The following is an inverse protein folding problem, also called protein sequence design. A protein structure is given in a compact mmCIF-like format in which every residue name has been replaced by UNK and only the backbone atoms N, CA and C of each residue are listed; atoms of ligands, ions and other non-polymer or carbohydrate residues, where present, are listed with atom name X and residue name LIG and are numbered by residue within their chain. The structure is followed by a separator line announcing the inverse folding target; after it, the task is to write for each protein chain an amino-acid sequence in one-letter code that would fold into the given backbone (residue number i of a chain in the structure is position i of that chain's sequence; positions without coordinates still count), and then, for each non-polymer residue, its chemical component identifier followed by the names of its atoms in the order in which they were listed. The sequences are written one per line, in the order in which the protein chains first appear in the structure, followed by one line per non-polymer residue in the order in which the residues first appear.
data_IF_816767893390
#
_entry.id   IF_816767893390
#
_cell.length_a   1.000
_cell.length_b   1.000
_cell.length_c   1.000
_cell.angle_alpha   90.00
_cell.angle_beta   90.00
_cell.angle_gamma   90.00
#
_symmetry.space_group_name_H-M   'P 1'
#
loop_
_entity.id
_entity.type
_entity.pdbx_description
1 polymer ?
#
# COMPACT_ATOMS: atom_id res chain seq x y z
N UNK A 1 24.69 -19.94 18.62
CA UNK A 1 23.80 -19.56 17.27
C UNK A 1 22.70 -20.09 18.04
N UNK A 2 21.79 -19.14 17.66
CA UNK A 2 20.26 -18.78 18.44
C UNK A 2 19.56 -17.82 17.61
N UNK A 3 18.96 -17.98 16.08
CA UNK A 3 18.12 -17.14 15.65
C UNK A 3 17.15 -17.89 15.09
N UNK A 4 15.87 -18.11 15.79
CA UNK A 4 14.30 -18.11 15.15
C UNK A 4 14.22 -17.22 14.07
N UNK A 5 14.26 -17.59 13.30
CA UNK A 5 13.65 -16.58 12.36
C UNK A 5 12.49 -16.64 11.86
N UNK A 6 11.60 -17.21 12.42
CA UNK A 6 10.20 -17.98 12.01
C UNK A 6 8.98 -16.48 12.34
N UNK A 7 9.68 -15.25 11.21
CA UNK A 7 8.57 -14.34 11.18
C UNK A 7 7.73 -14.65 11.02
N UNK A 8 6.86 -15.81 10.48
CA UNK A 8 5.73 -16.03 10.28
C UNK A 8 4.36 -16.79 11.03
N UNK A 9 4.88 -16.68 12.56
CA UNK A 9 3.98 -17.42 13.54
C UNK A 9 4.33 -17.02 14.75
N UNK A 10 4.43 -15.43 14.94
CA UNK A 10 4.59 -14.84 16.27
C UNK A 10 3.69 -15.31 17.75
N UNK A 11 2.82 -16.08 17.20
CA UNK A 11 1.69 -16.48 18.42
C UNK A 11 2.31 -17.78 18.60
N UNK A 12 2.61 -18.66 17.96
CA UNK A 12 2.58 -19.81 17.93
C UNK A 12 4.61 -19.80 19.05
N UNK A 13 5.44 -18.92 18.34
CA UNK A 13 6.45 -18.59 19.12
C UNK A 13 6.54 -18.04 20.41
N UNK A 14 5.25 -17.78 20.60
CA UNK A 14 4.70 -16.87 22.24
C UNK A 14 4.45 -17.88 22.72
N UNK A 15 3.85 -18.75 22.58
CA UNK A 15 2.98 -20.20 23.64
C UNK A 15 4.10 -21.17 23.16
N UNK A 16 5.27 -21.39 22.57
CA UNK A 16 6.30 -22.36 22.45
C UNK A 16 7.75 -21.49 23.32
N UNK A 17 7.83 -20.09 24.06
CA UNK A 17 8.34 -19.62 24.55
C UNK A 17 9.59 -19.52 23.60
N UNK A 18 9.19 -19.60 22.83
CA UNK A 18 10.85 -19.81 21.61
C UNK A 18 11.15 -18.32 20.90
N UNK A 19 10.37 -16.83 21.42
CA UNK A 19 10.67 -15.37 21.27
C UNK A 19 11.83 -14.99 21.16
N UNK A 20 12.47 -14.86 20.37
CA UNK A 20 14.03 -14.15 20.03
C UNK A 20 13.79 -12.72 20.62
N UNK A 21 14.54 -12.78 21.67
CA UNK A 21 14.73 -10.73 22.37
C UNK A 21 15.30 -9.78 21.25
N UNK A 22 15.79 -10.29 20.28
CA UNK A 22 16.63 -9.20 19.65
C UNK A 22 15.50 -8.97 18.67
N UNK A 23 14.70 -9.85 18.64
CA UNK A 23 13.82 -9.65 17.16
C UNK A 23 13.36 -7.75 17.11
N UNK A 24 12.69 -7.65 18.02
CA UNK A 24 12.17 -6.00 18.38
C UNK A 24 13.13 -4.95 18.17
N UNK A 25 13.99 -4.96 18.44
CA UNK A 25 14.87 -4.30 18.50
C UNK A 25 15.87 -4.26 16.90
N UNK A 26 15.73 -5.33 15.86
CA UNK A 26 16.29 -5.23 15.13
C UNK A 26 15.06 -4.98 13.58
N UNK A 27 13.82 -4.59 14.45
CA UNK A 27 12.73 -4.92 13.44
C UNK A 27 12.66 -3.26 13.72
N UNK A 28 13.10 -2.66 14.93
CA UNK A 28 13.26 -1.52 14.74
C UNK A 28 14.04 -0.75 14.23
N UNK A 29 15.05 -1.11 14.04
CA UNK A 29 16.40 -0.94 13.15
C UNK A 29 16.00 -1.13 11.81
N UNK A 30 15.15 -1.75 11.94
CA UNK A 30 15.12 -2.44 10.24
C UNK A 30 13.91 -0.86 9.80
N UNK A 31 12.97 -0.98 10.40
CA UNK A 31 12.30 0.28 10.35
C UNK A 31 12.95 1.89 10.65
N UNK A 32 12.94 2.14 11.22
CA UNK A 32 13.84 3.07 11.47
C UNK A 32 15.15 3.55 10.41
N UNK A 33 15.71 2.49 9.82
CA UNK A 33 16.74 2.69 8.58
C UNK A 33 16.09 2.88 7.18
N UNK A 34 15.06 1.83 6.96
CA UNK A 34 13.62 2.03 5.78
C UNK A 34 13.99 3.44 5.32
N UNK A 35 14.18 4.59 5.84
CA UNK A 35 14.02 5.89 5.23
C UNK A 35 15.63 6.67 4.70
N UNK A 36 16.79 6.07 5.63
CA UNK A 36 17.98 6.48 5.40
C UNK A 36 18.47 6.42 4.12
N UNK A 37 18.76 4.89 3.79
CA UNK A 37 19.61 4.67 2.42
C UNK A 37 18.17 4.04 1.15
N UNK A 38 17.26 4.77 1.41
CA UNK A 38 15.78 5.03 0.43
C UNK A 38 16.39 4.96 -1.11
N UNK A 39 16.97 3.65 -2.05
CA UNK A 39 16.95 4.26 -3.07
C UNK A 39 15.94 4.58 -3.73
N UNK A 40 15.58 5.41 -4.84
CA UNK A 40 14.75 6.34 -5.86
C UNK A 40 14.71 5.07 -6.87
N UNK A 41 13.15 5.32 -6.84
CA UNK A 41 12.59 4.40 -7.71
C UNK A 41 12.49 4.80 -9.18
N UNK A 42 13.25 3.61 -9.93
CA UNK A 42 13.21 3.82 -11.44
C UNK A 42 11.69 4.04 -11.88
N UNK A 43 10.92 3.57 -11.68
CA UNK A 43 9.32 3.53 -12.14
C UNK A 43 8.41 3.55 -11.26
N UNK A 44 7.57 4.41 -11.41
CA UNK A 44 6.33 4.90 -10.59
C UNK A 44 5.07 4.77 -10.83
N UNK A 45 4.00 3.35 -10.70
CA UNK A 45 2.79 3.42 -11.12
C UNK A 45 1.92 3.90 -10.56
N UNK A 46 1.13 5.04 -10.81
CA UNK A 46 0.21 5.94 -10.25
C UNK A 46 -1.18 5.51 -10.11
N UNK A 47 -1.77 4.48 -9.54
CA UNK A 47 -3.22 3.70 -9.35
C UNK A 47 -4.09 4.38 -8.55
N UNK A 48 -5.00 3.76 -8.51
CA UNK A 48 -6.01 4.54 -7.76
C UNK A 48 -6.86 3.27 -7.57
N UNK A 49 -8.02 2.85 -6.12
CA UNK A 49 -9.00 1.89 -5.75
C UNK A 49 -10.07 1.83 -6.39
N UNK A 50 -10.05 0.81 -6.95
CA UNK A 50 -11.31 0.10 -8.32
C UNK A 50 -12.51 0.35 -7.75
N UNK A 51 -12.91 -0.28 -6.27
CA UNK A 51 -14.30 -0.60 -5.45
C UNK A 51 -14.32 -0.81 -3.87
N UNK A 52 -14.96 -0.61 -3.01
CA UNK A 52 -14.80 -0.91 -1.57
C UNK A 52 -14.84 -2.40 -1.56
N UNK A 53 -15.22 -3.36 -2.05
CA UNK A 53 -14.66 -4.62 -2.02
C UNK A 53 -13.72 -4.48 -2.45
N UNK A 54 -12.82 -4.68 -3.84
CA UNK A 54 -11.46 -4.65 -4.12
C UNK A 54 -10.50 -3.91 -3.05
N UNK A 55 -10.58 -2.86 -2.39
CA UNK A 55 -10.08 -2.35 -1.39
C UNK A 55 -9.78 -3.26 -0.10
N UNK A 56 -10.77 -4.29 0.22
CA UNK A 56 -10.38 -5.31 0.85
C UNK A 56 -9.13 -6.50 0.71
N UNK A 57 -9.39 -6.64 -0.73
CA UNK A 57 -8.23 -7.17 -0.87
C UNK A 57 -6.48 -6.56 -1.10
N UNK A 58 -6.40 -5.66 -0.10
CA UNK A 58 -5.23 -5.01 -0.24
C UNK A 58 -4.06 -5.54 0.47
N UNK A 59 -2.72 -6.42 -0.11
CA UNK A 59 -2.22 -6.97 0.45
C UNK A 59 -1.95 -6.92 1.75
N UNK A 60 -1.94 -5.34 2.86
CA UNK A 60 -1.39 -5.07 3.87
C UNK A 60 -2.51 -5.70 5.04
N UNK A 61 -4.02 -5.38 4.25
CA UNK A 61 -5.10 -6.49 4.99
C UNK A 61 -5.59 -7.72 5.56
N UNK A 62 -5.11 -8.41 4.29
CA UNK A 62 -5.25 -9.86 4.71
C UNK A 62 -4.43 -10.41 3.89
N UNK A 63 -3.23 -10.50 3.75
CA UNK A 63 -2.26 -10.78 2.96
C UNK A 63 -2.40 -12.76 2.70
N UNK A 64 -2.90 -13.15 3.44
CA UNK A 64 -3.38 -14.55 2.99
C UNK A 64 -4.96 -14.88 2.31
N UNK A 65 -5.57 -13.42 2.41
CA UNK A 65 -6.29 -13.37 1.35
C UNK A 65 -6.26 -12.78 -0.13
N UNK A 66 -5.13 -11.37 -0.03
CA UNK A 66 -4.28 -11.16 -1.34
C UNK A 66 -3.65 -12.01 -2.04
N UNK A 67 -3.18 -13.52 -1.85
CA UNK A 67 -2.51 -14.01 -2.45
C UNK A 67 -3.22 -14.93 -3.80
N UNK A 68 -4.88 -15.18 -3.24
CA UNK A 68 -5.50 -15.67 -4.09
C UNK A 68 -6.08 -14.76 -4.86
N UNK A 69 -6.87 -14.84 -6.34
CA UNK A 69 -7.40 -14.20 -7.17
C UNK A 69 -8.48 -13.15 -6.79
N UNK A 70 -8.73 -12.62 -7.08
CA UNK A 70 -10.10 -11.40 -6.41
C UNK A 70 -11.04 -11.96 -6.77
N UNK A 71 -11.65 -12.54 -5.83
CA UNK A 71 -12.99 -12.40 -5.72
C UNK A 71 -14.28 -12.80 -4.92
N UNK A 72 -15.59 -11.89 -5.10
CA UNK A 72 -16.28 -11.96 -3.72
C UNK A 72 -16.97 -12.61 -3.11
N UNK A 73 -16.40 -12.32 -1.60
CA UNK A 73 -16.88 -13.78 -0.84
C UNK A 73 -17.66 -12.96 0.02
N UNK A 74 -18.67 -13.69 0.64
CA UNK A 74 -19.72 -13.24 1.26
C UNK A 74 -19.77 -12.99 3.01
N UNK A 75 -18.41 -13.58 3.28
CA UNK A 75 -17.65 -13.10 4.48
C UNK A 75 -16.96 -11.82 4.82
N UNK A 76 -16.90 -11.08 3.54
CA UNK A 76 -16.23 -9.73 3.45
C UNK A 76 -17.60 -8.39 3.94
N UNK A 77 -18.92 -8.90 3.44
CA UNK A 77 -19.54 -8.16 3.51
C UNK A 77 -19.90 -7.17 5.02
N UNK A 78 -19.63 -8.06 5.91
CA UNK A 78 -19.78 -7.60 7.07
C UNK A 78 -18.39 -6.28 7.58
N UNK A 79 -17.38 -6.43 6.94
CA UNK A 79 -16.27 -5.58 6.54
C UNK A 79 -16.54 -4.20 5.79
N UNK A 80 -17.46 -4.25 4.89
CA UNK A 80 -18.02 -3.55 3.93
C UNK A 80 -18.30 -2.24 4.64
N UNK A 81 -18.79 -1.74 5.60
CA UNK A 81 -19.14 -0.71 6.25
C UNK A 81 -17.45 -0.15 6.99
N UNK A 82 -17.28 -0.94 7.38
CA UNK A 82 -15.95 -0.48 8.09
C UNK A 82 -15.04 0.06 6.89
N UNK A 83 -15.02 -0.78 6.11
CA UNK A 83 -13.89 -0.42 4.80
C UNK A 83 -14.91 1.03 4.04
N UNK A 84 -15.31 1.48 4.28
CA UNK A 84 -16.22 2.51 3.56
C UNK A 84 -16.34 4.01 4.11
N UNK A 85 -16.26 3.74 5.80
CA UNK A 85 -16.04 4.64 7.02
C UNK A 85 -14.26 4.75 5.84
N UNK A 86 -13.19 4.12 6.33
CA UNK A 86 -11.52 4.32 5.92
C UNK A 86 -11.79 4.69 4.65
N UNK A 87 -12.63 4.92 3.65
CA UNK A 87 -12.68 5.12 2.14
C UNK A 87 -12.87 6.85 2.54
N UNK A 88 -13.61 7.38 3.30
CA UNK A 88 -14.30 8.24 4.04
C UNK A 88 -13.12 9.00 4.56
N UNK A 89 -12.64 8.71 5.31
CA UNK A 89 -11.55 9.27 6.04
C UNK A 89 -10.17 9.24 5.22
N UNK A 90 -9.81 8.12 4.28
CA UNK A 90 -8.77 8.39 3.39
C UNK A 90 -9.06 9.41 2.35
N UNK A 91 -11.14 9.78 2.29
CA UNK A 91 -11.18 11.04 0.66
C UNK A 91 -10.70 12.79 1.62
N UNK A 92 -11.23 12.49 2.41
CA UNK A 92 -10.73 13.76 3.35
C UNK A 92 -9.72 14.60 4.11
N UNK A 93 -8.79 12.96 4.46
CA UNK A 93 -7.35 13.69 5.09
C UNK A 93 -5.90 12.63 4.32
N UNK A 94 -6.48 11.81 3.33
CA UNK A 94 -4.80 11.27 2.93
C UNK A 94 -4.17 11.65 1.65
N UNK A 95 -2.55 11.61 1.86
CA UNK A 95 -2.33 11.84 0.38
C UNK A 95 -1.73 10.84 -0.29
N UNK A 96 -1.03 10.64 -1.27
CA UNK A 96 -0.46 9.62 -2.35
C UNK A 96 0.66 8.82 -1.88
N UNK A 97 0.37 7.88 -1.28
CA UNK A 97 1.37 6.70 -0.65
C UNK A 97 1.33 5.47 -1.45
N UNK A 98 2.78 5.11 -0.74
CA UNK A 98 3.45 3.81 -1.48
C UNK A 98 2.22 2.64 -0.96
N UNK A 99 1.88 1.33 -2.13
CA UNK A 99 0.88 0.32 -1.75
C UNK A 99 1.43 -1.01 -1.99
N UNK A 100 2.45 -0.87 -2.97
CA UNK A 100 3.23 -1.78 -2.83
C UNK A 100 4.92 -1.35 -3.85
N UNK A 101 5.93 -2.63 -3.78
CA UNK A 101 7.32 -2.35 -4.55
C UNK A 101 7.54 -3.64 -4.52
N UNK A 102 8.36 -3.98 -5.80
CA UNK A 102 9.01 -5.15 -6.17
C UNK A 102 10.43 -4.31 -6.38
N UNK A 103 11.17 -5.28 -7.40
CA UNK A 103 12.60 -5.18 -7.85
C UNK A 103 12.06 -6.09 -9.30
N UNK A 104 12.27 -5.45 -10.29
CA UNK A 104 12.34 -6.44 -11.38
C UNK A 104 13.55 -6.40 -12.14
N UNK A 105 14.20 -7.16 -12.68
CA UNK A 105 15.62 -6.98 -13.50
C UNK A 105 16.93 -6.05 -13.03
N UNK A 106 16.77 -5.72 -11.53
CA UNK A 106 17.43 -4.74 -11.03
C UNK A 106 16.97 -3.14 -10.80
N UNK A 107 15.85 -3.20 -11.50
CA UNK A 107 15.38 -2.12 -11.24
C UNK A 107 13.89 -1.95 -10.25
N UNK A 108 13.91 -0.93 -9.18
CA UNK A 108 12.82 -0.44 -8.06
C UNK A 108 11.77 -0.27 -8.62
N UNK A 109 10.58 -0.78 -8.70
CA UNK A 109 9.38 -0.64 -9.29
C UNK A 109 8.17 0.03 -8.26
N UNK A 110 7.44 0.85 -8.00
CA UNK A 110 6.78 1.74 -6.71
C UNK A 110 5.32 1.88 -7.46
N UNK A 111 4.38 0.69 -6.59
CA UNK A 111 3.16 1.18 -6.89
C UNK A 111 2.72 2.80 -5.95
N UNK A 112 2.35 3.59 -6.30
CA UNK A 112 1.53 4.47 -5.21
C UNK A 112 0.00 4.44 -5.64
N UNK A 113 -0.53 4.39 -4.67
CA UNK A 113 -2.11 5.07 -4.40
C UNK A 113 -2.36 6.45 -4.41
N UNK A 114 -3.44 6.97 -5.25
CA UNK A 114 -4.10 8.29 -4.77
C UNK A 114 -4.89 7.60 -4.14
N UNK A 115 -5.71 7.98 -2.91
CA UNK A 115 -6.83 7.90 -1.86
C UNK A 115 -8.11 8.31 -2.58
N UNK A 116 -8.16 8.04 -3.77
CA UNK A 116 -9.76 7.77 -4.67
C UNK A 116 -10.35 6.64 -5.29
N UNK A 117 -11.45 6.41 -5.07
CA UNK A 117 -12.27 5.27 -5.36
C UNK A 117 -12.66 5.70 -6.56
N UNK A 118 -13.02 4.56 -7.70
CA UNK A 118 -12.97 4.49 -9.06
C UNK A 118 -14.42 5.56 -9.25
N UNK A 119 -15.59 5.09 -8.27
CA UNK A 119 -16.79 5.85 -8.51
C UNK A 119 -16.55 7.48 -8.02
N UNK A 120 -15.18 7.57 -7.48
CA UNK A 120 -15.34 9.19 -6.89
C UNK A 120 -14.78 10.09 -8.21
N UNK A 121 -14.05 9.15 -9.12
CA UNK A 121 -13.85 10.35 -10.44
C UNK A 121 -14.96 10.33 -11.72
N UNK A 122 -16.21 9.69 -11.56
CA UNK A 122 -17.48 10.36 -12.03
C UNK A 122 -18.24 11.51 -11.32
N UNK A 123 -17.69 12.26 -9.97
CA UNK A 123 -17.95 12.92 -9.26
C UNK A 123 -17.79 14.60 -9.77
N UNK A 124 -18.31 15.08 -10.40
CA UNK A 124 -17.70 16.11 -10.89
C UNK A 124 -16.95 17.10 -9.73
N UNK A 125 -17.47 17.39 -8.66
CA UNK A 125 -17.23 18.29 -7.97
C UNK A 125 -16.24 17.31 -7.09
N UNK A 126 -15.19 16.24 -7.35
CA UNK A 126 -14.23 15.55 -6.94
C UNK A 126 -13.01 15.98 -7.60
N UNK A 127 -13.30 15.89 -9.30
CA UNK A 127 -12.00 15.98 -9.95
C UNK A 127 -11.33 17.29 -10.04
N UNK A 128 -11.27 18.24 -9.35
CA UNK A 128 -10.33 18.94 -8.58
C UNK A 128 -9.51 18.55 -7.95
N UNK A 129 -10.40 18.06 -6.78
CA UNK A 129 -9.21 17.42 -5.46
C UNK A 129 -8.64 16.24 -6.31
N UNK A 130 -8.79 15.52 -7.14
CA UNK A 130 -8.41 14.09 -7.96
C UNK A 130 -7.13 14.88 -8.81
N UNK A 131 -7.00 15.71 -9.24
CA UNK A 131 -6.17 16.26 -10.24
C UNK A 131 -5.21 16.98 -9.65
N UNK A 132 -5.07 17.36 -8.21
CA UNK A 132 -4.42 17.99 -7.35
C UNK A 132 -3.67 16.96 -6.53
N UNK A 133 -4.21 15.79 -6.61
CA UNK A 133 -3.38 14.53 -5.72
C UNK A 133 -1.86 14.06 -7.02
N UNK A 134 -2.80 13.61 -7.80
CA UNK A 134 -2.18 13.27 -9.33
C UNK A 134 -1.07 14.29 -9.58
N UNK A 135 -1.04 15.34 -9.45
CA UNK A 135 -0.06 16.24 -10.20
C UNK A 135 0.66 16.59 -8.71
N UNK A 136 0.58 16.85 -7.99
CA UNK A 136 1.11 16.24 -6.61
C UNK A 136 2.13 15.26 -6.40
N UNK A 137 1.72 14.14 -6.53
CA UNK A 137 2.51 13.14 -6.94
C UNK A 137 3.14 13.44 -8.05
N UNK A 138 3.72 13.50 -9.10
CA UNK A 138 3.38 13.66 -10.21
C UNK A 138 5.31 14.60 -9.70
N UNK A 139 5.25 15.67 -9.21
CA UNK A 139 6.07 16.63 -8.58
C UNK A 139 6.81 16.04 -7.50
N UNK A 140 6.24 15.08 -7.03
CA UNK A 140 6.76 14.76 -6.04
C UNK A 140 7.55 13.05 -6.55
N UNK A 141 7.54 13.18 -7.58
CA UNK A 141 8.07 11.61 -8.16
C UNK A 141 9.06 12.22 -8.99
N UNK A 142 9.34 13.77 -9.85
CA UNK A 142 10.10 14.15 -10.56
C UNK A 142 11.21 15.11 -9.38
N UNK A 143 11.19 15.67 -8.52
CA UNK A 143 11.78 16.26 -6.88
C UNK A 143 12.73 14.37 -6.90
N UNK A 144 12.30 13.97 -7.01
CA UNK A 144 12.83 12.44 -6.35
C UNK A 144 14.24 11.69 -7.30
N UNK A 145 13.42 12.35 -8.74
CA UNK A 145 14.51 11.74 -9.77
C UNK A 145 14.04 10.43 -10.39
N UNK A 146 12.93 9.91 -10.62
CA UNK A 146 12.38 9.05 -10.79
C UNK A 146 12.47 8.70 -12.72
N UNK A 147 12.80 8.18 -13.34
CA UNK A 147 12.83 8.15 -14.47
C UNK A 147 11.75 7.70 -15.58
N UNK A 148 10.25 7.11 -14.61
CA UNK A 148 9.13 6.83 -15.36
C UNK A 148 7.85 6.77 -14.91
N UNK A 149 7.27 7.51 -15.23
CA UNK A 149 5.90 7.69 -14.61
C UNK A 149 4.78 7.02 -14.95
N UNK A 150 3.79 6.28 -14.74
CA UNK A 150 2.84 5.88 -15.42
C UNK A 150 1.46 5.77 -14.99
N UNK A 151 0.61 6.57 -15.45
CA UNK A 151 -0.95 7.00 -14.68
C UNK A 151 -1.97 5.45 -15.14
N UNK A 152 -2.76 5.17 -14.26
CA UNK A 152 -3.77 3.93 -14.12
C UNK A 152 -5.06 4.76 -14.71
N UNK A 153 -5.84 3.88 -15.39
CA UNK A 153 -6.45 4.26 -16.58
C UNK A 153 -7.88 5.61 -16.31
N UNK A 154 -7.59 5.58 -14.97
CA UNK A 154 -8.61 6.94 -15.09
C UNK A 154 -7.84 7.90 -13.84
N UNK A 155 -6.71 7.91 -13.63
CA UNK A 155 -5.99 9.30 -13.98
C UNK A 155 -5.30 9.64 -14.88
N UNK A 156 -6.24 10.83 -15.09
CA UNK A 156 -5.94 10.70 -16.90
C UNK A 156 -6.15 12.48 -16.90
#
# INVERSE_FOLDING_TARGET
METNFCLFMPLFDALGSTLNTKSLELHKKITSNSGKNGRVPDFVFLAHVVDIMSAMHAPFALRSFASTPFCMRMFLLPFWPLTFIIMLVMWGWSKTFLFSFYNLRGRLHQTWVVPRFGFQYFLPFATKGINKHIEEAILRADRLGVKVISLAALNK
#
